data_IF_559852447729
#
_entry.id   IF_559852447729
#
_cell.length_a   1.000
_cell.length_b   1.000
_cell.length_c   1.000
_cell.angle_alpha   90.00
_cell.angle_beta   90.00
_cell.angle_gamma   90.00
#
_symmetry.space_group_name_H-M   'P 1'
#
loop_
_entity.id
_entity.type
_entity.pdbx_description
1 polymer ?
#
# COMPACT_ATOMS: atom_id res chain seq x y z
N UNK A 1 22.99 4.01 -16.29
CA UNK A 1 21.84 2.69 -15.81
C UNK A 1 22.42 2.63 -14.65
N UNK A 2 21.14 1.78 -13.65
CA UNK A 2 21.41 1.62 -12.12
C UNK A 2 21.79 0.35 -11.87
N UNK A 3 22.46 0.40 -11.21
CA UNK A 3 23.06 -1.21 -11.00
C UNK A 3 22.42 -2.47 -10.71
N UNK A 4 23.07 -3.29 -11.14
CA UNK A 4 22.19 -4.61 -11.37
C UNK A 4 21.96 -5.30 -9.82
N UNK A 5 20.80 -5.53 -9.12
CA UNK A 5 20.01 -5.77 -7.28
C UNK A 5 18.96 -5.73 -7.91
N UNK A 6 17.85 -5.81 -6.77
CA UNK A 6 16.64 -5.70 -5.93
C UNK A 6 16.98 -5.32 -4.62
N UNK A 7 16.17 -4.08 -4.23
CA UNK A 7 15.98 -3.23 -3.49
C UNK A 7 14.69 -3.13 -3.23
N UNK A 8 14.22 -3.32 -1.64
CA UNK A 8 13.29 -2.21 -1.04
C UNK A 8 13.52 -1.25 -0.27
N UNK A 9 12.65 -0.04 -0.67
CA UNK A 9 12.96 1.31 0.37
C UNK A 9 11.47 1.66 0.88
N UNK A 10 11.51 1.99 1.74
CA UNK A 10 10.17 2.37 2.47
C UNK A 10 10.16 3.79 3.20
N UNK A 11 9.44 4.27 3.13
CA UNK A 11 9.15 5.92 3.63
C UNK A 11 7.96 6.21 4.54
N UNK A 12 8.39 6.56 5.74
CA UNK A 12 6.87 6.65 6.41
C UNK A 12 5.73 8.27 5.75
N UNK A 13 4.86 7.45 5.21
CA UNK A 13 3.60 8.46 4.57
C UNK A 13 2.87 8.81 5.54
N UNK A 14 1.81 10.09 5.85
CA UNK A 14 0.94 10.26 6.39
C UNK A 14 -0.08 9.33 6.84
N UNK A 15 -0.29 7.92 5.55
CA UNK A 15 -1.22 6.76 6.09
C UNK A 15 -0.31 5.41 6.32
N UNK A 16 1.01 6.02 7.10
CA UNK A 16 1.69 4.48 7.07
C UNK A 16 2.71 3.99 6.02
N UNK A 17 3.12 3.23 6.44
CA UNK A 17 4.35 2.42 5.37
C UNK A 17 4.60 2.73 4.09
N UNK A 18 5.00 3.17 3.44
CA UNK A 18 4.69 3.79 2.25
C UNK A 18 6.02 2.92 1.32
N UNK A 19 6.30 1.62 0.75
CA UNK A 19 7.06 1.07 -0.35
C UNK A 19 7.14 0.80 -1.26
N UNK A 20 8.46 0.57 -1.83
CA UNK A 20 8.84 0.58 -3.48
C UNK A 20 9.72 -0.38 -3.47
N UNK A 21 9.10 -1.71 -3.93
CA UNK A 21 10.59 -3.39 -4.05
C UNK A 21 10.69 -2.63 -6.00
N UNK A 22 11.91 -2.37 -6.15
CA UNK A 22 12.53 -2.50 -7.76
C UNK A 22 13.58 -3.31 -7.71
N UNK A 23 13.41 -3.63 -8.69
CA UNK A 23 14.34 -4.77 -9.68
C UNK A 23 15.50 -4.12 -10.67
N UNK A 24 16.40 -4.12 -10.63
CA UNK A 24 17.33 -3.97 -11.92
C UNK A 24 17.81 -4.52 -12.61
N UNK A 25 17.58 -4.63 -13.89
CA UNK A 25 18.67 -5.57 -14.75
C UNK A 25 20.10 -4.95 -15.21
N UNK A 26 20.28 -3.65 -14.86
CA UNK A 26 21.70 -2.90 -15.28
C UNK A 26 20.89 -1.96 -16.65
N UNK A 27 19.91 -1.80 -16.83
CA UNK A 27 19.36 -1.24 -18.14
C UNK A 27 18.85 0.30 -17.54
N UNK A 28 18.58 1.07 -18.42
CA UNK A 28 17.99 2.65 -18.10
C UNK A 28 16.58 2.32 -17.42
N UNK A 29 16.04 1.18 -17.40
CA UNK A 29 14.54 1.11 -17.23
C UNK A 29 14.50 0.02 -15.66
N UNK A 30 13.72 0.31 -14.67
CA UNK A 30 12.97 -0.58 -13.95
C UNK A 30 12.60 -2.40 -14.91
N UNK A 31 13.21 -3.60 -14.10
CA UNK A 31 12.84 -4.50 -14.82
C UNK A 31 11.66 -4.91 -14.31
N UNK A 32 11.65 -4.84 -12.81
CA UNK A 32 9.96 -4.64 -11.92
C UNK A 32 9.95 -3.46 -11.04
N UNK A 33 8.94 -3.20 -11.14
CA UNK A 33 8.59 -2.38 -10.03
C UNK A 33 7.45 -2.35 -9.08
N UNK A 34 7.40 -2.50 -8.05
CA UNK A 34 5.76 -2.96 -6.72
C UNK A 34 5.96 -2.32 -6.25
N UNK A 35 4.80 -1.70 -5.98
CA UNK A 35 4.29 -0.48 -4.87
C UNK A 35 3.56 -0.90 -3.23
N UNK A 36 4.38 -0.73 -2.50
CA UNK A 36 3.60 -1.24 -1.27
C UNK A 36 2.90 -0.07 -1.19
N UNK A 37 1.26 0.51 -1.00
CA UNK A 37 0.61 0.68 -1.04
C UNK A 37 -0.02 0.57 0.67
N UNK A 38 0.08 1.53 2.06
CA UNK A 38 -0.50 1.50 2.81
C UNK A 38 -2.15 1.12 3.16
N UNK A 39 -2.40 2.09 2.00
CA UNK A 39 -3.94 1.56 1.54
C UNK A 39 -4.55 -0.03 1.25
N UNK A 40 -3.63 -0.25 0.81
CA UNK A 40 -3.90 -1.97 0.41
C UNK A 40 -3.83 -2.61 1.44
N UNK A 41 -2.88 -2.14 2.51
CA UNK A 41 -2.74 -3.37 3.51
C UNK A 41 -4.02 -3.11 4.49
N UNK A 42 -4.39 -1.53 4.91
CA UNK A 42 -5.69 -1.09 5.59
C UNK A 42 -6.92 -1.80 5.11
N UNK A 43 -7.05 -2.09 3.94
CA UNK A 43 -8.66 -2.00 3.31
C UNK A 43 -8.35 -3.79 3.79
N UNK A 44 -7.46 -4.62 4.19
CA UNK A 44 -7.69 -5.85 4.26
C UNK A 44 -8.04 -6.29 6.16
N UNK A 45 -8.01 -5.45 6.85
CA UNK A 45 -8.64 -5.04 7.60
C UNK A 45 -9.89 -4.68 8.15
N UNK A 46 -10.61 -4.24 7.44
CA UNK A 46 -11.91 -3.40 7.47
C UNK A 46 -13.20 -4.57 7.87
N UNK A 47 -12.89 -6.03 7.02
CA UNK A 47 -13.65 -6.33 7.45
C UNK A 47 -13.82 -7.49 9.15
N UNK A 48 -12.41 -7.38 9.55
CA UNK A 48 -12.52 -7.82 11.23
C UNK A 48 -12.67 -6.29 11.92
N UNK A 49 -12.61 -4.95 11.67
CA UNK A 49 -13.14 -3.75 12.44
C UNK A 49 -14.49 -3.66 12.56
N UNK A 50 -15.42 -4.62 11.42
CA UNK A 50 -16.83 -4.38 10.94
C UNK A 50 -17.59 -5.55 11.61
N UNK A 51 -16.83 -6.77 12.41
CA UNK A 51 -17.28 -7.94 12.86
C UNK A 51 -18.05 -7.47 14.10
N UNK A 52 -19.48 -7.47 14.48
CA UNK A 52 -20.59 -7.53 15.70
C UNK A 52 -20.62 -6.00 15.42
N UNK A 53 -20.72 -5.00 14.37
CA UNK A 53 -21.38 -3.47 14.90
C UNK A 53 -22.61 -3.31 13.32
N UNK A 54 -23.10 -2.27 13.64
CA UNK A 54 -23.89 -1.99 12.51
C UNK A 54 -23.46 -1.99 11.21
N UNK A 55 -24.18 -1.68 10.15
CA UNK A 55 -24.19 -1.23 9.10
C UNK A 55 -23.55 -0.25 8.86
N UNK A 56 -24.21 0.88 9.36
CA UNK A 56 -24.13 2.19 9.35
C UNK A 56 -22.71 2.37 10.12
N UNK A 57 -21.65 1.50 10.69
CA UNK A 57 -20.64 1.95 11.50
C UNK A 57 -19.39 1.69 10.21
N UNK A 58 -19.78 0.73 9.32
CA UNK A 58 -18.88 0.62 8.46
C UNK A 58 -18.42 2.36 7.37
N UNK A 59 -19.03 2.99 7.64
CA UNK A 59 -19.06 4.42 6.62
C UNK A 59 -17.62 4.86 7.81
N UNK A 60 -17.90 4.83 9.33
CA UNK A 60 -17.02 5.05 10.28
C UNK A 60 -15.39 4.27 10.50
N UNK A 61 -15.65 2.60 10.11
CA UNK A 61 -14.53 2.48 9.98
C UNK A 61 -14.13 2.78 9.22
N UNK A 62 -14.08 3.39 7.52
CA UNK A 62 -13.79 3.33 6.58
C UNK A 62 -12.91 4.75 6.61
N UNK A 63 -13.32 5.88 7.32
CA UNK A 63 -13.09 6.99 7.26
C UNK A 63 -12.06 6.69 8.57
N UNK A 64 -12.07 6.22 9.62
CA UNK A 64 -11.09 6.20 10.47
C UNK A 64 -9.37 5.21 10.04
N UNK A 65 -9.47 4.51 8.82
CA UNK A 65 -8.33 3.70 8.43
C UNK A 65 -7.91 4.79 7.25
N UNK A 66 -8.51 5.67 6.89
CA UNK A 66 -8.02 6.76 5.14
C UNK A 66 -7.64 5.83 4.41
N UNK A 67 -8.80 5.02 3.48
CA UNK A 67 -8.20 4.57 2.61
C UNK A 67 -8.31 5.25 1.27
N UNK A 68 -7.20 5.19 0.10
CA UNK A 68 -7.45 6.28 -0.98
C UNK A 68 -7.57 5.16 -1.78
N UNK A 69 -8.38 4.75 -2.63
CA UNK A 69 -8.42 3.48 -3.44
C UNK A 69 -7.50 3.39 -4.58
N UNK A 70 -7.44 4.95 -4.93
CA UNK A 70 -5.71 4.84 -6.32
C UNK A 70 -4.97 4.98 -5.60
N UNK A 71 -4.57 4.50 -4.55
CA UNK A 71 -3.56 3.68 -4.00
C UNK A 71 -3.60 2.73 -3.70
N UNK A 72 -4.52 1.46 -3.50
CA UNK A 72 -4.97 0.26 -3.32
C UNK A 72 -5.16 -0.30 -4.50
N UNK A 73 -5.21 0.46 -5.57
CA UNK A 73 -5.55 -0.46 -6.95
C UNK A 73 -3.96 -0.86 -7.70
N UNK A 74 -3.13 -0.95 -7.12
CA UNK A 74 -1.77 -1.00 -7.76
C UNK A 74 -0.82 -2.17 -7.40
#
# INVERSE_FOLDING_TARGET
AAPEGEIYVATEAPKGELGFYIVSDGTGKPYRMRVRAPSFVHASVLPRLCKGHMVADVVANIGTIDIVLGECDR
#
